data_IF_483153747285
#
_entry.id   IF_483153747285
#
_cell.length_a   1.000
_cell.length_b   1.000
_cell.length_c   1.000
_cell.angle_alpha   90.00
_cell.angle_beta   90.00
_cell.angle_gamma   90.00
#
_symmetry.space_group_name_H-M   'P 1'
#
loop_
_entity.id
_entity.type
_entity.pdbx_description
1 polymer ?
#
# COMPACT_ATOMS: atom_id res chain seq x y z
N UNK A 1 10.88 -31.83 52.80
CA UNK A 1 9.35 -30.53 52.09
C UNK A 1 10.54 -29.28 52.33
N UNK A 2 10.59 -28.58 51.36
CA UNK A 2 11.24 -27.00 51.19
C UNK A 2 12.12 -26.88 51.37
N UNK A 3 12.94 -25.96 50.43
CA UNK A 3 12.79 -25.29 49.22
C UNK A 3 13.24 -24.92 48.49
N UNK A 4 13.78 -24.67 47.26
CA UNK A 4 14.90 -23.85 46.46
C UNK A 4 14.69 -22.62 46.58
N UNK A 5 14.97 -21.53 47.00
CA UNK A 5 15.40 -20.59 46.61
C UNK A 5 16.75 -19.68 45.67
N UNK A 6 16.04 -19.74 44.58
CA UNK A 6 17.08 -19.18 43.40
C UNK A 6 16.73 -17.72 43.68
N UNK A 7 17.64 -16.60 43.67
CA UNK A 7 17.93 -15.26 44.05
C UNK A 7 18.28 -15.05 42.44
N UNK A 8 17.16 -14.87 41.97
CA UNK A 8 17.25 -13.84 40.37
C UNK A 8 17.28 -12.69 40.50
N UNK A 9 18.56 -11.85 40.43
CA UNK A 9 18.54 -10.80 40.05
C UNK A 9 17.86 -9.48 39.43
N UNK A 10 17.03 -9.03 40.46
CA UNK A 10 16.34 -7.61 39.45
C UNK A 10 17.13 -7.03 38.73
N UNK A 11 17.62 -6.82 37.54
CA UNK A 11 18.21 -6.25 36.25
C UNK A 11 17.23 -4.86 36.06
N UNK A 12 17.28 -3.79 36.48
CA UNK A 12 16.78 -2.69 36.20
C UNK A 12 17.09 -2.29 34.09
N UNK A 13 16.44 -2.21 33.43
CA UNK A 13 16.60 -1.52 32.01
C UNK A 13 17.44 -0.59 32.21
N UNK A 14 18.37 -0.53 31.36
CA UNK A 14 18.88 0.62 31.01
C UNK A 14 18.07 2.34 30.69
N UNK A 15 18.04 3.03 31.36
CA UNK A 15 17.37 4.50 31.32
C UNK A 15 18.08 5.45 30.48
N UNK A 16 18.85 4.87 29.80
CA UNK A 16 19.71 6.08 28.06
C UNK A 16 18.23 5.73 26.96
N UNK A 17 17.45 4.90 26.60
CA UNK A 17 16.47 4.49 25.83
C UNK A 17 15.38 5.36 25.90
N UNK A 18 15.11 6.68 27.04
CA UNK A 18 14.48 7.63 26.96
C UNK A 18 14.71 9.12 26.96
N UNK A 19 15.77 9.26 26.40
CA UNK A 19 16.60 11.00 26.33
C UNK A 19 16.40 11.08 24.72
N UNK A 20 15.52 11.63 24.33
CA UNK A 20 14.76 12.88 23.52
C UNK A 20 15.94 13.54 23.27
N UNK A 21 16.86 13.88 23.16
CA UNK A 21 17.59 14.90 22.33
C UNK A 21 17.98 15.02 21.52
N UNK A 22 17.61 15.70 20.22
CA UNK A 22 17.85 16.48 18.98
C UNK A 22 18.40 15.93 18.05
N UNK A 23 18.23 15.31 17.40
CA UNK A 23 19.44 15.41 15.76
C UNK A 23 18.49 15.94 14.99
N UNK A 24 18.76 17.03 13.96
CA UNK A 24 18.29 17.70 13.23
C UNK A 24 18.60 17.20 11.65
N UNK A 25 18.15 16.59 11.33
CA UNK A 25 18.18 15.93 9.61
C UNK A 25 16.18 16.07 9.31
N UNK A 26 16.40 17.57 8.48
CA UNK A 26 15.12 17.82 7.60
C UNK A 26 15.41 16.90 6.54
N UNK A 27 13.86 16.26 6.33
CA UNK A 27 13.61 15.78 5.41
C UNK A 27 12.17 16.79 4.88
N UNK A 28 12.58 18.22 4.25
CA UNK A 28 11.89 18.87 3.87
C UNK A 28 11.33 18.76 2.25
N UNK A 29 10.23 18.32 2.39
CA UNK A 29 9.58 18.24 0.77
C UNK A 29 9.13 19.05 0.13
N UNK A 30 9.75 19.28 -0.71
CA UNK A 30 9.45 20.79 -1.65
C UNK A 30 8.59 20.46 -2.73
N UNK A 31 7.41 21.78 -2.44
CA UNK A 31 6.21 21.56 -3.53
C UNK A 31 6.64 22.83 -4.51
N UNK A 32 6.96 22.83 -6.01
CA UNK A 32 7.02 23.82 -6.78
C UNK A 32 6.14 24.35 -7.16
N UNK A 33 5.40 25.43 -6.56
CA UNK A 33 4.23 26.48 -6.99
C UNK A 33 4.50 26.66 -8.48
N UNK A 34 3.82 27.01 -9.41
CA UNK A 34 3.65 27.66 -10.73
C UNK A 34 2.74 29.04 -10.98
N UNK A 35 3.50 29.86 -10.35
CA UNK A 35 3.31 30.85 -11.38
C UNK A 35 3.85 31.45 -12.24
N UNK A 36 3.23 32.08 -13.10
CA UNK A 36 3.85 32.69 -14.03
C UNK A 36 5.58 33.34 -14.62
N UNK A 37 5.89 33.73 -15.76
CA UNK A 37 7.76 34.07 -15.53
C UNK A 37 7.92 35.73 -15.62
N UNK A 38 8.24 35.76 -14.17
CA UNK A 38 9.13 37.02 -14.40
C UNK A 38 9.27 37.36 -12.89
N UNK A 39 10.06 36.20 -12.07
CA UNK A 39 11.05 36.92 -11.08
C UNK A 39 11.99 35.88 -10.37
N UNK A 40 13.02 36.08 -10.32
CA UNK A 40 14.08 35.48 -9.57
C UNK A 40 13.81 34.79 -8.30
N UNK A 41 14.58 33.98 -8.01
CA UNK A 41 14.36 33.28 -6.51
C UNK A 41 13.17 33.60 -5.34
N UNK A 42 12.65 32.05 -5.50
CA UNK A 42 11.08 31.76 -4.56
C UNK A 42 11.86 31.23 -4.04
N UNK A 43 11.94 31.86 -2.35
CA UNK A 43 12.15 31.14 -1.13
C UNK A 43 11.49 29.71 -0.93
N UNK A 44 11.93 28.61 -0.26
CA UNK A 44 11.49 27.43 -0.03
C UNK A 44 10.35 27.55 0.86
N UNK A 45 8.99 27.23 1.06
CA UNK A 45 8.42 27.59 2.08
C UNK A 45 8.25 26.25 2.25
N UNK A 46 8.56 25.84 3.18
CA UNK A 46 9.14 24.96 4.67
C UNK A 46 7.28 24.54 4.77
N UNK A 47 6.52 23.45 3.90
CA UNK A 47 5.14 22.81 4.51
C UNK A 47 5.31 22.16 5.73
N UNK A 48 5.28 23.14 7.04
CA UNK A 48 5.47 22.44 8.39
C UNK A 48 4.59 21.16 8.43
N UNK A 49 4.78 20.05 7.94
CA UNK A 49 3.72 18.65 8.16
C UNK A 49 3.12 18.94 9.92
N UNK A 50 2.29 19.31 9.68
CA UNK A 50 1.50 19.37 10.99
C UNK A 50 1.57 17.73 11.76
N UNK A 51 2.09 17.80 12.42
CA UNK A 51 1.81 15.89 13.06
C UNK A 51 -0.02 15.93 13.37
N UNK A 52 -0.39 15.42 12.49
CA UNK A 52 -1.77 15.10 11.61
C UNK A 52 -1.82 13.90 13.16
N UNK A 53 -3.22 14.59 14.05
CA UNK A 53 -3.45 13.63 15.24
C UNK A 53 -4.29 12.25 13.63
N UNK A 54 -4.14 10.99 14.88
CA UNK A 54 -4.29 9.74 14.26
C UNK A 54 -5.32 9.66 14.90
N UNK A 55 -6.58 9.68 13.68
CA UNK A 55 -8.01 9.66 14.31
C UNK A 55 -8.20 8.06 14.84
N UNK A 56 -9.07 7.86 15.64
CA UNK A 56 -9.59 6.79 16.42
C UNK A 56 -10.54 5.78 15.41
N UNK A 57 -10.67 4.81 14.88
CA UNK A 57 -11.42 3.82 14.02
C UNK A 57 -12.88 4.43 14.41
N UNK A 58 -13.28 4.77 15.50
CA UNK A 58 -14.17 5.48 15.68
C UNK A 58 -14.83 6.63 14.97
N UNK A 59 -14.17 7.55 14.98
CA UNK A 59 -13.95 9.00 14.57
C UNK A 59 -13.42 8.45 12.74
N UNK A 60 -13.90 7.47 11.89
CA UNK A 60 -13.85 7.29 11.04
C UNK A 60 -15.40 6.84 10.27
N UNK A 61 -15.02 7.01 8.92
CA UNK A 61 -16.45 6.17 8.19
C UNK A 61 -15.83 4.69 7.72
N UNK A 62 -14.75 4.48 8.30
CA UNK A 62 -14.55 2.92 8.09
C UNK A 62 -15.43 2.18 8.32
N UNK A 63 -16.16 1.12 7.29
CA UNK A 63 -17.17 0.25 7.52
C UNK A 63 -16.31 -0.86 8.08
N UNK A 64 -17.20 -1.15 9.24
CA UNK A 64 -17.22 -2.89 9.52
C UNK A 64 -17.92 -3.46 9.32
N UNK A 65 -18.90 -3.43 8.28
CA UNK A 65 -19.32 -4.43 7.73
C UNK A 65 -18.48 -5.47 6.66
N UNK A 66 -18.95 -6.66 7.02
CA UNK A 66 -18.12 -7.86 5.86
C UNK A 66 -18.20 -7.41 4.59
N UNK A 67 -17.19 -8.33 3.90
CA UNK A 67 -17.08 -7.95 2.34
C UNK A 67 -16.49 -9.25 2.03
N UNK A 68 -16.75 -9.55 0.73
CA UNK A 68 -16.17 -10.24 0.01
C UNK A 68 -14.37 -10.48 -0.54
N UNK A 69 -14.12 -11.43 0.01
CA UNK A 69 -12.28 -11.71 0.05
C UNK A 69 -12.26 -11.02 -1.51
N UNK A 70 -11.06 -10.05 -1.62
CA UNK A 70 -11.00 -9.26 -3.33
C UNK A 70 -10.33 -10.38 -4.13
N UNK A 71 -9.75 -11.45 -3.84
CA UNK A 71 -8.84 -12.49 -4.14
C UNK A 71 -10.46 -12.58 -5.01
N UNK A 72 -10.37 -12.83 -6.04
CA UNK A 72 -11.80 -13.57 -7.24
C UNK A 72 -11.74 -14.94 -7.14
N UNK A 73 -10.58 -15.96 -6.91
CA UNK A 73 -10.58 -17.41 -6.48
C UNK A 73 -11.54 -17.58 -5.20
N UNK A 74 -11.44 -16.95 -4.33
CA UNK A 74 -11.94 -16.97 -2.68
C UNK A 74 -13.34 -16.25 -2.88
N UNK A 75 -14.17 -17.23 -2.26
CA UNK A 75 -15.74 -16.52 -1.93
C UNK A 75 -16.13 -16.58 -0.16
N UNK A 76 -14.82 -16.21 0.56
CA UNK A 76 -15.27 -16.34 2.01
C UNK A 76 -15.40 -14.61 2.20
N UNK A 77 -16.63 -14.88 2.75
CA UNK A 77 -16.71 -12.92 3.49
C UNK A 77 -16.09 -12.82 4.74
N UNK A 78 -14.92 -11.66 4.73
CA UNK A 78 -13.88 -11.19 4.99
C UNK A 78 -14.41 -10.21 6.02
N UNK A 79 -14.01 -9.75 7.38
CA UNK A 79 -13.65 -8.65 8.37
C UNK A 79 -12.98 -7.85 8.51
N UNK A 80 -12.99 -7.01 8.40
CA UNK A 80 -11.34 -6.43 8.42
C UNK A 80 -10.41 -6.26 9.32
N UNK A 81 -10.91 -6.72 10.50
CA UNK A 81 -9.56 -7.12 11.78
C UNK A 81 -9.25 -8.49 12.13
N UNK A 82 -10.17 -9.21 10.74
CA UNK A 82 -9.70 -10.63 10.53
C UNK A 82 -8.95 -10.81 8.92
N UNK A 83 -8.62 -9.90 8.53
CA UNK A 83 -8.44 -10.26 6.74
C UNK A 83 -7.07 -10.16 7.22
N UNK A 84 -6.13 -9.82 7.67
CA UNK A 84 -4.83 -10.08 7.42
C UNK A 84 -4.50 -11.80 7.98
N UNK A 85 -5.20 -12.04 9.02
CA UNK A 85 -5.78 -13.60 9.28
C UNK A 85 -5.84 -14.40 8.46
N UNK A 86 -7.11 -14.36 7.20
CA UNK A 86 -7.49 -15.02 6.53
C UNK A 86 -6.47 -15.00 5.52
N UNK A 87 -6.21 -13.62 4.96
CA UNK A 87 -4.68 -13.76 3.53
C UNK A 87 -3.53 -15.09 4.14
N UNK A 88 -3.87 -14.60 5.33
CA UNK A 88 -2.09 -15.23 6.02
C UNK A 88 -2.47 -17.10 6.22
N UNK A 89 -3.66 -17.61 6.56
CA UNK A 89 -3.84 -18.81 6.73
C UNK A 89 -4.55 -19.16 4.73
N UNK A 90 -5.44 -18.57 4.30
CA UNK A 90 -6.15 -19.24 3.11
C UNK A 90 -5.47 -18.52 1.85
N UNK A 91 -4.45 -17.77 1.81
CA UNK A 91 -3.72 -16.85 0.38
C UNK A 91 -2.35 -17.50 0.73
N UNK A 92 -1.25 -18.76 0.38
CA UNK A 92 -0.39 -18.88 1.11
C UNK A 92 0.81 -18.16 0.15
N UNK A 93 0.39 -17.91 -1.43
CA UNK A 93 0.98 -16.97 -1.81
C UNK A 93 1.54 -15.42 -1.80
N UNK A 94 0.35 -14.94 -1.04
CA UNK A 94 -0.03 -13.42 -0.69
C UNK A 94 1.22 -13.47 0.67
N UNK A 95 2.05 -12.19 0.40
CA UNK A 95 3.07 -11.99 1.23
C UNK A 95 2.39 -10.96 2.09
N UNK A 96 2.55 -11.15 3.90
CA UNK A 96 1.69 -10.33 4.14
C UNK A 96 2.87 -9.38 5.25
N UNK A 97 2.80 -7.70 4.69
CA UNK A 97 3.93 -7.33 4.85
C UNK A 97 3.48 -5.82 6.16
N UNK A 98 4.49 -5.34 6.73
CA UNK A 98 4.16 -4.18 7.78
C UNK A 98 4.66 -3.09 7.21
N UNK A 99 4.38 -1.65 6.67
CA UNK A 99 4.84 -0.74 5.99
C UNK A 99 4.03 0.47 6.90
N UNK A 100 5.87 1.78 6.73
CA UNK A 100 5.03 3.02 7.50
C UNK A 100 4.50 3.72 6.31
N UNK A 101 3.43 4.88 6.06
CA UNK A 101 3.35 5.94 5.62
C UNK A 101 4.47 6.39 4.86
N UNK A 102 4.88 6.96 3.36
CA UNK A 102 5.74 7.42 2.73
C UNK A 102 7.27 6.20 2.32
N UNK A 103 6.79 4.92 2.88
CA UNK A 103 8.08 3.72 2.83
C UNK A 103 7.63 3.45 1.50
N UNK A 104 8.23 3.10 0.25
CA UNK A 104 8.33 2.53 -0.76
C UNK A 104 8.42 1.00 -0.43
N UNK A 105 7.63 0.02 -1.14
CA UNK A 105 7.11 -0.94 -1.32
C UNK A 105 7.61 -1.61 -2.36
N UNK A 106 8.87 -2.42 -2.59
CA UNK A 106 8.36 -3.49 -4.35
C UNK A 106 8.29 -4.88 -4.23
N UNK A 107 7.44 -5.18 -5.17
CA UNK A 107 7.18 -6.28 -5.78
C UNK A 107 7.17 -6.70 -6.84
N UNK A 108 7.39 -7.60 -7.26
CA UNK A 108 7.35 -8.82 -8.77
C UNK A 108 6.46 -9.64 -8.99
N UNK A 109 5.93 -9.05 -10.03
CA UNK A 109 4.76 -9.65 -10.65
C UNK A 109 5.20 -10.36 -11.70
N UNK A 110 4.64 -11.56 -12.23
CA UNK A 110 4.39 -12.36 -13.03
C UNK A 110 3.30 -11.85 -14.16
N UNK A 111 2.99 -11.03 -15.17
CA UNK A 111 2.02 -10.52 -16.18
C UNK A 111 1.57 -11.98 -16.81
N UNK A 112 1.73 -12.65 -17.02
CA UNK A 112 1.51 -13.64 -17.84
C UNK A 112 1.13 -15.11 -16.94
N UNK A 113 1.16 -15.07 -15.75
CA UNK A 113 0.38 -16.02 -14.78
C UNK A 113 -1.09 -16.73 -15.53
N UNK A 114 -1.37 -18.23 -15.52
CA UNK A 114 -2.47 -18.60 -15.99
C UNK A 114 -3.32 -17.97 -14.59
N UNK A 115 -5.14 -18.13 -14.81
CA UNK A 115 -5.80 -16.99 -14.59
C UNK A 115 -5.92 -15.69 -14.44
N UNK A 116 -5.57 -15.50 -15.74
CA UNK A 116 -5.73 -13.70 -16.16
C UNK A 116 -6.35 -12.76 -16.22
N UNK A 117 -8.07 -13.29 -16.25
CA UNK A 117 -9.28 -12.25 -15.81
C UNK A 117 -9.75 -11.97 -14.21
N UNK A 118 -9.50 -12.92 -13.09
CA UNK A 118 -9.86 -12.84 -12.26
C UNK A 118 -8.95 -11.69 -11.48
N UNK A 119 -9.42 -11.16 -10.08
CA UNK A 119 -8.56 -10.29 -9.34
C UNK A 119 -7.80 -11.33 -8.72
N UNK A 120 -6.08 -10.75 -9.18
CA UNK A 120 -5.25 -11.79 -7.96
C UNK A 120 -4.81 -10.74 -7.06
N UNK A 121 -4.32 -10.97 -5.89
CA UNK A 121 -4.23 -10.55 -4.49
C UNK A 121 -2.45 -10.67 -5.12
N UNK A 122 -1.31 -9.79 -4.69
CA UNK A 122 0.33 -10.18 -5.12
C UNK A 122 0.61 -9.61 -3.27
N UNK A 123 0.22 -9.05 -2.64
CA UNK A 123 0.63 -8.44 -1.33
C UNK A 123 -0.50 -7.78 -0.84
N UNK A 124 -0.52 -8.08 0.71
CA UNK A 124 -0.75 -7.10 1.72
C UNK A 124 0.02 -6.68 2.54
N UNK A 125 -0.54 -4.76 2.84
CA UNK A 125 0.29 -4.25 3.62
C UNK A 125 -0.93 -3.83 4.20
N UNK A 126 -0.18 -4.22 5.75
CA UNK A 126 -0.56 -3.89 7.15
C UNK A 126 0.25 -1.89 7.43
N UNK A 127 -0.23 -1.18 6.77
CA UNK A 127 -0.27 0.54 6.67
C UNK A 127 -0.33 0.88 8.29
N UNK A 128 1.11 0.87 9.25
CA UNK A 128 0.83 1.26 10.15
C UNK A 128 0.52 3.15 10.82
N UNK A 129 -0.19 3.67 11.45
CA UNK A 129 0.15 5.25 12.56
C UNK A 129 -1.32 6.07 11.47
N UNK A 130 -1.78 5.16 10.69
CA UNK A 130 -3.17 5.95 9.92
C UNK A 130 -4.67 5.90 10.80
N UNK A 131 -4.00 4.70 11.27
CA UNK A 131 -5.74 4.84 12.56
C UNK A 131 -5.72 3.97 14.00
N UNK A 132 -6.40 4.18 14.55
CA UNK A 132 -6.14 3.84 16.36
C UNK A 132 -7.69 2.91 16.49
N UNK A 133 -7.10 1.72 17.49
CA UNK A 133 -8.56 1.27 17.87
C UNK A 133 -8.81 0.02 16.66
N UNK A 134 -7.79 -0.17 15.96
CA UNK A 134 -8.79 -1.09 14.99
C UNK A 134 -8.01 -2.58 15.00
N UNK A 135 -8.69 -3.63 15.88
CA UNK A 135 -8.02 -5.37 15.53
C UNK A 135 -7.32 -4.83 17.07
N UNK A 136 -6.90 -6.18 17.27
CA UNK A 136 -5.76 -6.82 18.24
C UNK A 136 -4.33 -7.38 18.32
N UNK A 137 -3.86 -7.67 19.31
CA UNK A 137 -2.55 -8.41 19.29
C UNK A 137 -1.31 -7.51 18.15
N UNK A 138 -0.61 -8.17 17.45
CA UNK A 138 0.36 -8.33 16.79
C UNK A 138 0.08 -7.03 15.26
N UNK A 139 -1.28 -7.32 15.01
CA UNK A 139 -1.87 -5.89 14.01
C UNK A 139 -2.83 -5.02 14.18
N UNK A 140 -2.60 -4.74 15.63
CA UNK A 140 -3.23 -3.81 15.74
C UNK A 140 -2.83 -2.33 15.73
N UNK A 141 -3.81 -1.70 15.58
CA UNK A 141 -3.75 -0.37 14.58
C UNK A 141 -3.01 -0.16 13.39
N UNK A 142 -3.44 -0.96 12.53
CA UNK A 142 -3.07 -1.41 11.38
C UNK A 142 -3.64 -1.26 10.42
N UNK A 143 -3.84 -0.29 8.97
CA UNK A 143 -4.45 -0.31 8.27
C UNK A 143 -4.49 -1.67 6.88
N UNK A 144 -5.26 -2.52 6.74
CA UNK A 144 -5.09 -3.69 5.70
C UNK A 144 -4.89 -3.19 3.91
N UNK A 145 -4.47 -2.81 2.95
CA UNK A 145 -4.22 -2.88 1.62
C UNK A 145 -3.49 -4.01 0.38
N UNK A 146 -4.22 -4.05 -0.09
CA UNK A 146 -3.72 -5.46 -0.96
C UNK A 146 -3.38 -4.73 -2.42
N UNK A 147 -2.44 -5.38 -2.54
CA UNK A 147 -1.80 -4.95 -4.22
C UNK A 147 -2.32 -5.85 -4.94
N UNK A 148 -3.36 -5.31 -6.23
CA UNK A 148 -4.23 -6.07 -6.39
C UNK A 148 -3.83 -6.62 -8.67
N UNK A 149 -4.02 -7.05 -9.25
CA UNK A 149 -4.20 -7.19 -10.62
C UNK A 149 -5.20 -7.93 -11.51
N UNK A 150 -5.79 -7.45 -12.42
CA UNK A 150 -6.44 -8.46 -13.48
C UNK A 150 -6.20 -8.04 -14.85
N UNK A 151 -6.29 -8.89 -15.95
CA UNK A 151 -6.44 -8.39 -17.66
C UNK A 151 -7.92 -8.49 -17.51
N UNK A 152 -8.56 -7.33 -18.61
CA UNK A 152 -9.34 -7.08 -19.38
C UNK A 152 -8.86 -6.95 -20.30
N UNK A 153 -10.32 -6.97 -21.68
CA UNK A 153 -9.90 -6.29 -22.91
C UNK A 153 -10.63 -4.95 -23.05
N UNK A 154 -10.28 -4.17 -23.73
CA UNK A 154 -10.53 -3.37 -23.95
C UNK A 154 -10.41 -2.64 -25.55
N UNK A 155 -11.13 -2.66 -26.37
CA UNK A 155 -11.39 -2.57 -27.95
C UNK A 155 -10.60 -3.84 -28.24
N UNK A 156 -11.00 -5.10 -28.16
CA UNK A 156 -9.64 -6.28 -28.42
C UNK A 156 -8.59 -6.27 -28.18
N UNK A 157 -7.75 -5.50 -27.33
CA UNK A 157 -7.03 -5.68 -26.80
C UNK A 157 -6.92 -6.10 -25.28
N UNK A 158 -5.89 -7.05 -24.90
CA UNK A 158 -5.54 -7.73 -23.35
C UNK A 158 -4.95 -6.15 -23.25
N UNK A 159 -5.31 -5.97 -21.74
CA UNK A 159 -4.67 -4.56 -20.79
C UNK A 159 -4.14 -5.47 -19.27
N UNK A 160 -3.20 -5.11 -18.26
CA UNK A 160 -3.00 -4.86 -17.25
C UNK A 160 -3.52 -4.27 -16.63
N UNK A 161 -4.54 -3.97 -15.61
CA UNK A 161 -4.52 -3.50 -14.62
C UNK A 161 -4.35 -3.84 -13.02
N UNK A 162 -3.64 -2.95 -12.38
CA UNK A 162 -3.10 -2.95 -11.07
C UNK A 162 -3.81 -1.91 -10.68
N UNK A 163 -4.03 -2.14 -9.00
CA UNK A 163 -4.63 -1.05 -8.27
C UNK A 163 -4.86 -1.76 -6.82
N UNK A 164 -4.62 -0.99 -5.92
CA UNK A 164 -4.84 -0.80 -4.86
C UNK A 164 -6.11 -1.18 -3.77
N UNK A 165 -6.82 -2.19 -3.16
CA UNK A 165 -7.60 -2.09 -2.90
C UNK A 165 -7.35 -1.82 -1.01
N UNK A 166 -8.36 -1.77 -0.27
CA UNK A 166 -7.99 -1.60 1.14
C UNK A 166 -8.99 -0.81 1.95
N UNK A 167 -9.62 -0.73 3.27
CA UNK A 167 -10.68 0.34 3.93
C UNK A 167 -10.72 1.92 3.61
N UNK A 168 -12.06 2.41 3.34
CA UNK A 168 -12.17 3.55 2.50
C UNK A 168 -12.55 4.07 4.17
N UNK A 169 -11.50 5.19 4.38
CA UNK A 169 -12.29 6.01 5.42
C UNK A 169 -12.62 7.33 5.08
N UNK A 170 -12.52 7.65 3.98
CA UNK A 170 -14.07 8.39 3.54
C UNK A 170 -13.31 10.07 3.59
N UNK A 171 -14.19 11.12 2.69
CA UNK A 171 -13.82 12.27 2.80
C UNK A 171 -12.16 12.79 2.87
N UNK A 172 -11.78 13.50 3.50
CA UNK A 172 -10.64 14.14 3.72
C UNK A 172 -9.38 12.55 4.10
N UNK A 173 -9.91 11.80 4.73
CA UNK A 173 -8.96 10.90 5.35
C UNK A 173 -8.77 9.27 4.42
N UNK A 174 -9.84 10.07 2.90
CA UNK A 174 -8.97 8.72 2.22
C UNK A 174 -8.03 8.40 1.70
N UNK A 175 -7.28 7.17 1.51
CA UNK A 175 -6.08 6.90 1.50
C UNK A 175 -5.47 7.30 0.19
N UNK A 176 -4.35 7.63 0.12
CA UNK A 176 -3.91 7.62 -1.60
C UNK A 176 -2.92 6.66 -1.20
N UNK A 177 -3.03 6.59 -3.15
CA UNK A 177 -1.14 5.44 -3.37
C UNK A 177 -0.82 5.65 -4.52
N UNK A 178 0.03 5.64 -4.74
CA UNK A 178 0.77 6.02 -5.86
C UNK A 178 1.14 4.10 -6.63
N UNK A 179 1.34 3.95 -7.58
CA UNK A 179 2.07 2.27 -8.05
C UNK A 179 2.78 2.75 -9.36
N UNK A 180 4.34 3.03 -9.27
CA UNK A 180 5.00 2.78 -10.44
C UNK A 180 5.06 1.08 -10.85
N UNK A 181 5.18 0.97 -12.09
CA UNK A 181 5.60 -0.32 -13.19
C UNK A 181 6.71 0.01 -14.44
N UNK A 182 7.52 -1.13 -13.82
CA UNK A 182 8.59 -1.20 -14.37
C UNK A 182 10.78 -1.28 -14.10
N UNK A 183 11.09 -1.30 -15.37
CA UNK A 183 12.59 -1.23 -14.73
C UNK A 183 13.04 -0.39 -14.01
N UNK A 184 13.83 -0.14 -12.73
CA UNK A 184 14.14 0.52 -12.34
C UNK A 184 15.51 0.33 -12.53
N UNK A 185 15.69 0.67 -13.47
CA UNK A 185 17.24 1.34 -14.02
C UNK A 185 17.81 2.28 -13.63
N UNK A 186 18.65 2.39 -13.06
CA UNK A 186 19.84 4.00 -12.19
C UNK A 186 20.11 4.72 -13.17
N UNK A 187 19.96 4.40 -15.03
CA UNK A 187 20.62 4.90 -15.70
C UNK A 187 19.55 6.16 -16.44
N UNK A 188 18.48 5.69 -16.25
CA UNK A 188 17.18 6.67 -16.65
C UNK A 188 16.61 7.56 -15.89
N UNK A 189 16.22 8.50 -16.70
CA UNK A 189 16.07 9.72 -15.72
C UNK A 189 14.49 9.81 -15.04
N UNK A 190 13.81 8.38 -15.37
CA UNK A 190 12.81 8.03 -14.55
C UNK A 190 12.87 6.39 -14.06
N UNK A 191 13.18 5.80 -12.69
CA UNK A 191 13.47 4.56 -12.22
C UNK A 191 12.21 3.41 -12.85
N UNK A 192 10.88 4.14 -13.03
CA UNK A 192 9.95 3.12 -13.34
C UNK A 192 9.34 4.51 -15.16
N UNK A 193 8.93 2.97 -15.87
CA UNK A 193 8.31 3.40 -16.93
C UNK A 193 6.75 3.66 -17.19
N UNK A 194 5.72 3.61 -16.27
CA UNK A 194 4.71 4.04 -16.30
C UNK A 194 4.16 4.54 -14.78
N UNK A 195 3.30 5.26 -14.25
CA UNK A 195 3.27 5.35 -12.98
C UNK A 195 1.48 5.66 -12.83
N UNK A 196 0.52 5.44 -11.70
CA UNK A 196 -0.41 6.05 -11.45
C UNK A 196 -0.42 6.37 -9.74
N UNK A 197 -1.65 7.88 -9.85
CA UNK A 197 -1.18 8.26 -8.27
C UNK A 197 -2.81 8.06 -8.01
N UNK A 198 -3.70 7.55 -7.16
CA UNK A 198 -4.74 7.87 -7.01
C UNK A 198 -5.45 7.39 -5.92
N UNK A 199 -6.55 7.32 -5.79
CA UNK A 199 -7.48 6.62 -4.41
C UNK A 199 -7.37 5.38 -4.54
N UNK A 200 -7.40 4.97 -3.44
CA UNK A 200 -7.54 3.46 -2.84
C UNK A 200 -9.22 2.79 -3.40
N UNK A 201 -9.48 1.37 -4.10
CA UNK A 201 -10.54 1.03 -4.14
C UNK A 201 -11.45 0.47 -3.38
N UNK A 202 -12.16 0.83 -2.73
CA UNK A 202 -12.85 0.55 -1.09
C UNK A 202 -12.78 -1.30 -1.05
N UNK A 203 -12.57 -2.08 -0.17
CA UNK A 203 -13.23 -3.40 -0.28
C UNK A 203 -14.56 -3.65 -0.20
N UNK A 204 -15.64 -2.96 0.15
CA UNK A 204 -16.42 -3.40 -0.08
C UNK A 204 -17.48 -2.60 -1.56
N UNK A 205 -16.68 -2.00 -1.94
CA UNK A 205 -17.18 -2.10 -4.11
C UNK A 205 -16.60 -3.31 -4.90
N UNK A 206 -16.96 -3.08 -5.96
CA UNK A 206 -16.88 -4.04 -7.22
C UNK A 206 -15.33 -3.88 -7.08
N UNK A 207 -14.26 -5.64 -7.13
CA UNK A 207 -12.88 -5.80 -7.61
C UNK A 207 -13.06 -6.33 -9.04
N UNK A 208 -14.15 -6.13 -9.35
CA UNK A 208 -13.89 -6.65 -11.18
C UNK A 208 -13.26 -5.51 -11.96
N UNK A 209 -11.92 -6.13 -13.02
CA UNK A 209 -11.04 -5.28 -13.51
C UNK A 209 -12.37 -4.17 -14.47
N UNK A 210 -12.82 -4.66 -15.45
CA UNK A 210 -13.79 -3.62 -16.00
C UNK A 210 -14.22 -2.50 -14.92
N UNK A 211 -14.91 -3.26 -14.05
CA UNK A 211 -15.40 -1.77 -12.99
C UNK A 211 -14.41 -0.91 -12.61
N UNK A 212 -13.60 -1.40 -12.53
CA UNK A 212 -12.07 -0.24 -11.38
C UNK A 212 -11.45 0.65 -12.65
N UNK A 213 -11.11 -0.11 -14.22
CA UNK A 213 -11.13 0.46 -15.09
C UNK A 213 -11.95 1.97 -15.41
N UNK A 214 -13.10 1.52 -15.40
CA UNK A 214 -14.48 2.49 -15.95
C UNK A 214 -14.54 3.90 -14.64
N UNK A 215 -14.20 3.30 -13.49
CA UNK A 215 -13.82 3.99 -12.26
C UNK A 215 -12.60 4.89 -12.32
N UNK A 216 -11.64 4.88 -13.17
CA UNK A 216 -10.22 5.47 -13.29
C UNK A 216 -9.40 5.16 -11.91
N UNK A 217 -9.82 3.90 -11.35
CA UNK A 217 -8.60 3.68 -10.08
C UNK A 217 -7.29 2.85 -10.31
N UNK A 218 -6.76 3.04 -11.00
CA UNK A 218 -5.37 2.20 -11.54
C UNK A 218 -4.71 2.18 -12.34
N UNK A 219 -3.78 1.50 -12.10
CA UNK A 219 -2.28 1.78 -13.74
C UNK A 219 -2.88 0.77 -14.82
N UNK A 220 -3.31 1.40 -15.65
CA UNK A 220 -3.27 0.29 -17.12
C UNK A 220 -2.16 0.10 -17.93
N UNK A 221 -1.79 -1.22 -17.68
CA UNK A 221 -0.44 -1.16 -19.11
C UNK A 221 -1.15 -1.88 -20.29
N UNK A 222 -0.88 -1.39 -21.21
CA UNK A 222 -1.36 -2.27 -22.47
C UNK A 222 -0.36 -3.48 -22.77
N UNK A 223 -0.89 -4.43 -23.38
CA UNK A 223 0.48 -6.13 -23.42
C UNK A 223 1.50 -5.65 -24.33
N UNK A 224 1.28 -4.76 -25.02
CA UNK A 224 2.64 -4.22 -25.90
C UNK A 224 3.50 -3.48 -25.30
N UNK A 225 3.25 -3.36 -23.80
CA UNK A 225 4.14 -2.67 -23.35
C UNK A 225 4.64 -3.43 -22.30
N UNK A 226 3.71 -3.99 -21.74
CA UNK A 226 4.64 -5.40 -21.25
C UNK A 226 5.79 -6.26 -21.63
N UNK A 227 5.65 -6.47 -22.71
CA UNK A 227 7.00 -7.21 -23.40
C UNK A 227 7.75 -6.00 -23.32
N UNK A 228 8.00 -4.97 -23.57
CA UNK A 228 8.96 -3.90 -23.36
C UNK A 228 9.66 -3.67 -21.99
N UNK A 229 8.98 -4.03 -20.97
CA UNK A 229 8.82 -4.14 -19.42
C UNK A 229 9.43 -5.36 -18.87
N UNK A 230 8.98 -6.01 -19.20
CA UNK A 230 9.36 -7.78 -18.85
C UNK A 230 11.02 -8.33 -19.77
N UNK A 231 11.53 -7.32 -20.15
CA UNK A 231 12.54 -7.70 -21.67
C UNK A 231 12.35 -9.12 -22.49
N UNK A 232 10.79 -8.87 -22.76
CA UNK A 232 10.36 -10.08 -24.15
C UNK A 232 10.81 -11.45 -22.55
N UNK A 233 9.14 -11.21 -21.68
CA UNK A 233 8.99 -12.02 -20.39
C UNK A 233 10.51 -12.34 -20.05
N UNK A 234 11.50 -12.43 -19.92
CA UNK A 234 12.65 -12.63 -19.40
C UNK A 234 12.64 -12.02 -17.69
N UNK A 235 11.56 -11.77 -17.59
CA UNK A 235 12.12 -10.90 -16.22
C UNK A 235 10.16 -10.83 -15.60
N UNK A 236 10.42 -10.51 -14.85
CA UNK A 236 9.10 -10.41 -13.68
C UNK A 236 9.20 -8.51 -13.89
N UNK A 237 7.89 -8.34 -13.39
CA UNK A 237 7.48 -6.80 -13.59
C UNK A 237 7.73 -6.54 -12.27
N UNK A 238 8.04 -5.48 -12.02
CA UNK A 238 8.78 -4.90 -10.66
C UNK A 238 7.53 -3.64 -10.72
N UNK A 239 7.48 -4.14 -9.58
CA UNK A 239 5.57 -2.70 -9.16
C UNK A 239 6.33 -2.29 -7.89
N UNK A 240 6.58 -0.85 -7.90
CA UNK A 240 6.39 -0.29 -6.78
C UNK A 240 5.10 0.51 -6.18
N UNK A 241 5.09 0.41 -4.74
CA UNK A 241 3.57 1.19 -4.25
C UNK A 241 4.44 2.17 -3.34
N UNK A 242 3.53 3.42 -3.18
CA UNK A 242 3.65 4.22 -2.04
C UNK A 242 2.31 4.41 -1.36
N UNK A 243 1.79 4.57 -0.09
CA UNK A 243 0.89 5.20 0.63
C UNK A 243 1.13 6.35 1.14
N UNK A 244 0.15 6.90 1.20
CA UNK A 244 -0.27 8.46 1.41
C UNK A 244 -0.79 8.72 2.65
#
# INVERSE_FOLDING_TARGET
MESDGDNIEATEPPTELFDRTKSPIYNSLFKASHHHPDRLWSAFEVVEERVAEVPHLDDTTISRQPFQCPAGCCRQPCCLFMFATHTTFDHKDVLVDTVWPSEPTTVLIDPYAENVVQPRCHKLYLVSGKIRGLGDGKHRDKLPFVLMSSKFFLQGSARLLLWITGPDAGDSLRQHYTVEAGRNDPNRLLPYAVAFSGEIVPLHSSQDATDIHQSGAGLVIPEQQLDSLTESRTKLLEVCVHFY
#
